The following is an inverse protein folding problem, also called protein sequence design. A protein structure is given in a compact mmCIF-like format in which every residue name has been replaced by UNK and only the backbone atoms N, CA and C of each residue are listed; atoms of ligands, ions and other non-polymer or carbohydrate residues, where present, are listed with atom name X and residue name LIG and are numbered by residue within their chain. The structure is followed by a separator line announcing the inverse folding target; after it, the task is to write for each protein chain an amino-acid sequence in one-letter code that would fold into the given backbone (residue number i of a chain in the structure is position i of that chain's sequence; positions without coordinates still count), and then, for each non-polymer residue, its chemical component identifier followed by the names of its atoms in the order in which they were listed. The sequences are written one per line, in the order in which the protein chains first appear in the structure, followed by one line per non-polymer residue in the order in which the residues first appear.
data_IF_846340264446
#
_entry.id   IF_846340264446
#
_cell.length_a   1.000
_cell.length_b   1.000
_cell.length_c   1.000
_cell.angle_alpha   90.00
_cell.angle_beta   90.00
_cell.angle_gamma   90.00
#
_symmetry.space_group_name_H-M   'P 1'
#
loop_
_entity.id
_entity.type
_entity.pdbx_description
1 polymer ?
#
# COMPACT_ATOMS: atom_id res chain seq x y z
N UNK A 1 -4.25 9.14 -11.95
CA UNK A 1 -4.67 8.07 -12.01
C UNK A 1 -4.46 7.19 -10.50
N UNK A 2 -5.41 6.51 -10.56
CA UNK A 2 -5.70 5.44 -9.23
C UNK A 2 -4.66 4.62 -9.75
N UNK A 3 -3.71 3.77 -8.89
CA UNK A 3 -3.06 2.71 -8.70
C UNK A 3 -3.84 1.16 -9.40
N UNK A 4 -5.29 1.02 -9.37
CA UNK A 4 -6.09 0.47 -9.48
C UNK A 4 -5.90 0.21 -11.06
N UNK A 5 -5.82 1.43 -11.47
CA UNK A 5 -6.56 1.53 -13.37
C UNK A 5 -5.16 1.11 -14.22
N UNK A 6 -4.10 1.45 -13.48
CA UNK A 6 -2.52 1.43 -13.84
C UNK A 6 -2.61 0.25 -15.38
N UNK A 7 -2.42 0.46 -16.30
CA UNK A 7 -2.04 0.00 -17.18
C UNK A 7 -0.71 -0.79 -17.28
N UNK A 8 -0.37 -1.94 -16.55
CA UNK A 8 1.30 -2.40 -16.22
C UNK A 8 2.26 -1.94 -17.47
N UNK A 9 3.31 -1.93 -17.38
CA UNK A 9 3.96 -1.97 -18.59
C UNK A 9 4.97 -2.93 -18.05
N UNK A 10 5.82 -3.55 -19.43
CA UNK A 10 6.72 -4.65 -19.23
C UNK A 10 7.87 -4.48 -18.83
N UNK A 11 7.95 -5.67 -17.25
CA UNK A 11 8.85 -5.33 -16.17
C UNK A 11 8.76 -4.40 -15.18
N UNK A 12 7.42 -3.91 -14.71
CA UNK A 12 7.15 -3.23 -13.61
C UNK A 12 6.28 -4.42 -12.73
N UNK A 13 6.93 -4.73 -11.60
CA UNK A 13 6.03 -5.10 -10.68
C UNK A 13 5.35 -4.45 -10.02
N UNK A 14 3.83 -4.84 -10.11
CA UNK A 14 2.54 -4.51 -9.22
C UNK A 14 1.75 -5.13 -8.48
N UNK A 15 1.65 -4.61 -7.31
CA UNK A 15 1.05 -5.72 -6.41
C UNK A 15 -0.21 -4.77 -5.93
N UNK A 16 -0.55 -4.89 -4.22
CA UNK A 16 -1.57 -4.04 -3.70
C UNK A 16 -1.67 -2.54 -3.83
N UNK A 17 -2.82 -1.90 -4.33
CA UNK A 17 -2.24 -0.26 -4.51
C UNK A 17 -0.68 0.13 -4.57
N UNK A 18 0.19 -0.64 -4.91
CA UNK A 18 1.57 0.02 -4.93
C UNK A 18 2.37 -0.72 -6.05
N UNK A 19 3.07 0.10 -6.72
CA UNK A 19 4.24 -0.15 -7.64
C UNK A 19 5.39 -0.34 -7.53
N UNK A 20 6.43 -1.37 -8.44
CA UNK A 20 8.09 -0.87 -9.12
C UNK A 20 7.96 -0.70 -10.42
N UNK A 21 8.14 0.61 -10.94
CA UNK A 21 8.19 0.80 -12.36
C UNK A 21 9.90 0.19 -12.82
N UNK A 22 9.66 -0.30 -13.91
CA UNK A 22 10.98 -0.83 -14.21
C UNK A 22 11.64 0.48 -14.75
N UNK A 23 13.72 0.34 -14.17
CA UNK A 23 14.11 1.23 -14.37
C UNK A 23 15.19 1.02 -15.06
N UNK A 24 14.95 0.02 -15.95
CA UNK A 24 16.08 -0.06 -16.97
C UNK A 24 16.09 0.59 -18.10
N UNK A 25 17.23 1.10 -18.58
CA UNK A 25 17.61 1.93 -19.13
C UNK A 25 17.08 3.15 -19.05
N UNK A 26 16.87 3.64 -18.02
CA UNK A 26 16.69 4.91 -17.55
C UNK A 26 17.31 5.74 -16.30
N UNK A 27 17.87 6.80 -15.72
CA UNK A 27 18.79 7.23 -15.05
C UNK A 27 17.72 7.52 -14.06
N UNK A 28 17.00 6.52 -13.47
CA UNK A 28 16.51 6.85 -12.34
C UNK A 28 16.42 5.57 -11.24
N UNK A 29 16.45 5.83 -9.90
CA UNK A 29 16.55 4.55 -8.81
C UNK A 29 15.60 3.99 -9.04
N UNK A 30 15.46 2.90 -8.62
CA UNK A 30 14.29 2.00 -7.95
C UNK A 30 13.74 2.45 -7.15
N UNK A 31 12.44 2.55 -6.78
CA UNK A 31 11.63 3.13 -5.99
C UNK A 31 10.15 2.55 -5.96
N UNK A 32 9.54 2.72 -5.22
CA UNK A 32 8.05 2.13 -5.01
C UNK A 32 7.24 3.22 -4.37
N UNK A 33 6.03 2.94 -5.43
CA UNK A 33 5.28 4.46 -5.74
C UNK A 33 4.15 3.71 -5.40
N UNK A 34 3.17 3.53 -4.40
CA UNK A 34 1.94 3.34 -3.47
C UNK A 34 1.01 4.73 -3.67
N UNK A 35 -0.64 4.19 -3.13
CA UNK A 35 -1.55 4.69 -2.80
C UNK A 35 -1.54 5.24 -1.54
N UNK A 36 -1.18 6.31 -1.41
CA UNK A 36 -1.21 6.68 0.01
C UNK A 36 -2.63 7.19 0.66
N UNK A 37 -3.74 7.48 0.23
CA UNK A 37 -5.03 7.74 0.50
C UNK A 37 -5.49 6.19 0.64
N UNK A 38 -5.93 5.05 -0.19
CA UNK A 38 -5.37 3.92 -0.41
C UNK A 38 -4.79 3.40 0.92
N UNK A 39 -3.90 3.41 1.00
CA UNK A 39 -3.29 2.43 2.70
C UNK A 39 -3.33 3.60 4.08
N UNK A 40 -3.23 4.57 4.09
CA UNK A 40 -3.71 5.68 5.18
C UNK A 40 -4.95 5.48 5.41
N UNK A 41 -6.16 5.14 4.74
CA UNK A 41 -7.61 4.22 5.20
C UNK A 41 -7.76 2.60 5.54
N UNK A 42 -6.36 1.72 4.74
CA UNK A 42 -6.51 1.01 5.06
C UNK A 42 -5.32 0.45 6.75
N UNK A 43 -4.67 1.21 7.14
CA UNK A 43 -4.11 1.32 8.17
C UNK A 43 -4.99 1.27 9.13
N UNK A 44 -5.79 3.26 9.02
CA UNK A 44 -7.09 3.58 9.79
C UNK A 44 -8.00 2.13 10.32
N UNK A 45 -8.32 1.19 9.06
CA UNK A 45 -9.66 0.63 9.04
C UNK A 45 -9.04 -0.32 9.89
N UNK A 46 -7.57 -0.94 10.01
CA UNK A 46 -7.13 -1.95 10.68
C UNK A 46 -6.89 -1.53 12.43
N UNK A 47 -6.54 -0.24 12.33
CA UNK A 47 -6.75 0.30 14.17
C UNK A 47 -8.19 0.52 15.05
N UNK A 48 -9.19 0.60 13.56
CA UNK A 48 -10.67 0.56 14.23
C UNK A 48 -10.95 -0.96 14.44
N UNK A 49 -10.84 -1.91 14.51
CA UNK A 49 -11.31 -3.56 14.18
C UNK A 49 -10.93 -3.71 15.50
N UNK A 50 -12.57 -4.58 16.67
CA UNK A 50 -12.20 -4.34 17.75
C UNK A 50 -10.74 -5.86 18.10
N UNK A 51 -10.54 -5.63 19.05
CA UNK A 51 -9.72 -6.45 19.85
C UNK A 51 -10.03 -7.97 19.75
N UNK A 52 -9.17 -8.31 18.98
CA UNK A 52 -8.87 -10.33 18.98
C UNK A 52 -9.88 -10.24 17.53
N UNK A 53 -10.53 -9.40 16.65
CA UNK A 53 -11.08 -9.79 15.35
C UNK A 53 -10.13 -9.85 14.50
N UNK A 54 -10.11 -10.58 12.73
CA UNK A 54 -9.56 -10.80 11.98
C UNK A 54 -8.94 -9.38 11.38
N UNK A 55 -7.89 -9.34 10.78
CA UNK A 55 -6.74 -7.68 10.56
C UNK A 55 -6.87 -6.65 11.32
N UNK A 56 -7.38 -7.17 12.83
CA UNK A 56 -6.69 -5.97 13.89
C UNK A 56 -5.57 -5.70 13.79
N UNK A 57 -5.12 -4.32 13.69
CA UNK A 57 -3.98 -3.66 14.16
C UNK A 57 -3.69 -3.26 15.95
N UNK A 58 -3.34 -3.95 16.83
CA UNK A 58 -3.61 -3.62 18.06
C UNK A 58 -1.98 -2.94 18.27
N UNK A 59 -1.89 -1.98 19.29
CA UNK A 59 -0.64 -1.54 20.20
C UNK A 59 -0.69 -2.49 21.90
N UNK A 60 0.78 -2.76 22.16
CA UNK A 60 0.74 -3.84 23.10
C UNK A 60 0.70 -2.77 24.56
N UNK A 61 0.66 -3.16 25.64
CA UNK A 61 0.82 -2.90 26.73
C UNK A 61 -0.30 -2.60 27.57
N UNK A 62 -0.61 -1.99 28.68
CA UNK A 62 -1.63 -1.65 29.27
C UNK A 62 -1.70 -0.45 29.99
N UNK A 63 -0.81 0.38 29.50
CA UNK A 63 -1.00 2.08 29.67
C UNK A 63 -0.82 2.48 28.47
N UNK A 64 -2.08 3.55 28.59
CA UNK A 64 -2.18 4.51 27.47
C UNK A 64 -1.14 5.11 26.92
N UNK A 65 -0.35 5.68 28.03
CA UNK A 65 0.27 7.04 28.61
C UNK A 65 1.77 6.47 27.42
N UNK A 66 1.84 5.04 27.47
CA UNK A 66 3.02 4.60 26.37
C UNK A 66 3.40 4.50 25.18
N UNK A 67 2.12 5.33 24.56
CA UNK A 67 1.69 5.28 23.24
C UNK A 67 1.41 6.65 22.93
N UNK A 68 1.17 7.45 24.01
CA UNK A 68 0.80 9.08 23.38
C UNK A 68 1.20 9.69 22.40
N UNK A 69 2.81 9.60 22.49
CA UNK A 69 3.03 10.39 21.42
C UNK A 69 3.04 9.81 19.75
N UNK A 70 2.82 8.14 19.66
CA UNK A 70 2.79 7.79 18.37
C UNK A 70 1.05 7.56 18.47
N UNK A 71 0.11 8.22 19.05
CA UNK A 71 -1.20 8.02 19.16
C UNK A 71 -1.34 9.53 18.71
N UNK A 72 -0.58 10.72 18.96
CA UNK A 72 -0.52 12.01 18.12
C UNK A 72 -0.25 11.74 16.89
N UNK A 73 1.05 11.43 16.82
CA UNK A 73 1.08 11.09 14.99
C UNK A 73 0.24 10.98 13.96
N UNK A 74 -0.27 9.64 14.74
CA UNK A 74 -1.38 8.67 14.10
C UNK A 74 -2.94 9.38 14.05
N UNK A 75 -3.07 10.30 14.83
CA UNK A 75 -4.04 10.94 14.58
C UNK A 75 -4.21 12.49 14.24
N UNK A 76 -2.78 13.15 13.64
CA UNK A 76 -2.10 14.19 13.45
C UNK A 76 -3.16 14.89 11.84
N UNK A 77 -3.70 13.64 11.48
CA UNK A 77 -4.19 13.55 9.67
C UNK A 77 -5.53 13.05 10.42
N UNK A 78 -6.61 13.46 9.65
CA UNK A 78 -7.91 13.30 9.52
C UNK A 78 -8.32 13.12 8.25
N UNK A 79 -9.30 11.78 7.71
CA UNK A 79 -9.72 11.76 6.46
C UNK A 79 -11.39 12.55 5.94
N UNK A 80 -11.65 13.23 4.98
CA UNK A 80 -12.57 14.03 4.39
C UNK A 80 -12.84 13.12 3.05
N UNK A 81 -14.44 12.02 3.08
CA UNK A 81 -14.52 11.98 1.77
C UNK A 81 -15.00 12.31 1.41
N UNK A 82 -14.32 12.38 -0.22
CA UNK A 82 -14.09 13.53 -1.30
C UNK A 82 -14.90 12.85 -2.38
N UNK A 83 -16.40 13.19 -3.12
CA UNK A 83 -16.57 12.24 -4.10
C UNK A 83 -16.47 13.39 -5.56
N UNK A 84 -15.94 12.51 -6.56
CA UNK A 84 -15.15 12.90 -8.02
C UNK A 84 -15.33 12.29 -8.53
N UNK A 85 -15.49 12.41 -9.73
CA UNK A 85 -15.62 11.48 -11.00
C UNK A 85 -15.97 9.98 -10.82
N UNK A 86 -17.46 9.99 -10.50
CA UNK A 86 -18.26 9.07 -9.79
C UNK A 86 -17.86 8.53 -8.72
N UNK A 87 -16.77 8.64 -8.17
CA UNK A 87 -16.39 7.69 -6.78
C UNK A 87 -15.76 8.44 -5.86
N UNK A 88 -16.22 7.37 -4.68
CA UNK A 88 -15.80 8.15 -3.05
C UNK A 88 -14.70 7.91 -2.93
N UNK A 89 -13.49 8.73 -2.68
CA UNK A 89 -11.88 8.29 -2.23
C UNK A 89 -11.89 9.28 -0.73
N UNK A 90 -11.29 8.82 0.50
CA UNK A 90 -10.71 9.18 1.37
C UNK A 90 -9.59 9.98 1.18
N UNK A 91 -9.72 11.34 1.14
CA UNK A 91 -8.56 12.23 0.93
C UNK A 91 -8.19 12.40 2.35
N UNK A 92 -6.68 12.44 3.17
CA UNK A 92 -5.94 12.55 4.03
C UNK A 92 -5.59 14.09 4.32
N UNK A 93 -6.23 15.08 5.24
CA UNK A 93 -5.40 15.91 5.32
C UNK A 93 -4.98 16.37 6.59
N UNK A 94 -4.24 16.84 6.89
CA UNK A 94 -3.37 17.71 8.26
C UNK A 94 -3.95 18.35 8.93
N UNK A 95 -4.36 18.24 10.02
CA UNK A 95 -4.90 18.91 11.11
C UNK A 95 -4.25 20.44 11.33
N UNK A 96 -4.63 21.89 11.23
CA UNK A 96 -3.97 22.91 11.68
C UNK A 96 -3.14 22.90 13.08
N UNK A 97 -3.38 22.41 14.33
CA UNK A 97 -2.97 22.34 15.31
C UNK A 97 -1.86 21.29 15.28
N UNK A 98 -1.43 20.81 14.61
CA UNK A 98 -0.29 19.60 14.57
C UNK A 98 0.56 19.79 13.44
N UNK A 99 1.90 19.42 14.26
CA UNK A 99 2.79 19.27 13.08
C UNK A 99 3.78 18.39 12.72
N UNK A 100 3.60 17.50 13.92
CA UNK A 100 4.29 16.12 13.68
C UNK A 100 3.01 14.63 12.73
N UNK A 101 3.68 14.59 11.92
CA UNK A 101 2.71 13.33 11.07
C UNK A 101 3.34 12.08 10.77
N UNK A 102 4.86 12.59 11.06
CA UNK A 102 5.98 11.04 10.46
C UNK A 102 5.57 10.03 10.69
N UNK A 103 5.69 9.67 11.60
CA UNK A 103 4.98 8.19 12.39
C UNK A 103 3.95 7.71 11.71
N UNK A 104 2.77 8.32 11.22
CA UNK A 104 2.08 7.76 10.77
C UNK A 104 2.07 6.94 8.72
N UNK A 105 2.92 8.05 8.81
CA UNK A 105 3.77 7.44 7.30
C UNK A 105 4.26 6.18 7.52
N UNK A 106 5.77 5.91 8.16
CA UNK A 106 6.05 5.55 8.38
C UNK A 106 5.20 3.81 8.81
N UNK A 107 4.13 4.16 9.76
CA UNK A 107 3.31 3.22 9.81
C UNK A 107 2.67 2.51 8.61
N UNK A 108 2.23 3.57 7.60
CA UNK A 108 2.25 2.83 6.36
C UNK A 108 2.73 2.35 5.10
N UNK A 109 3.81 2.76 5.27
CA UNK A 109 4.93 2.23 4.91
C UNK A 109 5.41 1.28 5.19
N UNK A 110 5.39 0.80 6.46
CA UNK A 110 5.90 -0.73 6.77
C UNK A 110 4.02 -1.48 6.82
N UNK A 111 3.19 -1.28 6.30
CA UNK A 111 1.82 -1.91 5.95
C UNK A 111 2.39 -2.04 4.35
N UNK A 112 2.90 -1.20 3.39
CA UNK A 112 3.18 -1.75 1.83
C UNK A 112 4.12 -2.07 1.94
N UNK A 113 5.23 -2.00 2.64
CA UNK A 113 6.39 -3.20 2.76
C UNK A 113 5.76 -4.74 3.21
N UNK A 114 5.30 -5.09 3.78
CA UNK A 114 4.85 -6.32 4.54
C UNK A 114 3.85 -6.65 3.13
N UNK A 115 2.91 -5.74 2.33
CA UNK A 115 2.33 -6.66 1.24
C UNK A 115 3.17 -6.68 0.08
N UNK A 116 4.30 -5.95 0.20
CA UNK A 116 5.21 -6.43 -0.88
C UNK A 116 6.14 -7.51 -0.93
N UNK A 117 6.54 -8.30 0.43
CA UNK A 117 6.64 -9.35 0.95
C UNK A 117 5.31 -10.45 0.69
N UNK A 118 4.36 -10.48 0.37
CA UNK A 118 3.20 -11.28 0.30
C UNK A 118 2.21 -11.50 1.44
N UNK A 119 2.26 -10.81 2.54
CA UNK A 119 1.48 -10.19 3.79
C UNK A 119 -0.15 -9.95 2.76
N UNK A 120 -0.62 -10.46 3.12
CA UNK A 120 -2.08 -10.46 2.45
C UNK A 120 -3.93 -10.61 3.59
N UNK A 121 -3.92 -9.53 3.74
CA UNK A 121 -5.80 -9.44 4.59
C UNK A 121 -6.04 -10.50 3.45
N UNK A 122 -7.04 -11.44 4.76
CA UNK A 122 -7.99 -11.91 3.39
C UNK A 122 -9.18 -11.01 3.04
N UNK A 123 -9.21 -11.46 1.57
CA UNK A 123 -10.64 -10.25 0.97
C UNK A 123 -9.72 -9.02 -0.62
N UNK A 124 -8.43 -8.68 0.43
CA UNK A 124 -7.55 -8.00 -0.13
C UNK A 124 -6.35 -8.32 -1.04
N UNK A 125 -7.01 -9.97 -1.54
CA UNK A 125 -5.47 -10.20 -2.66
C UNK A 125 -5.99 -9.79 -3.84
N UNK A 126 -4.87 -9.09 -4.24
CA UNK A 126 -4.60 -9.03 -5.94
C UNK A 126 -3.92 -10.22 -6.44
N UNK A 127 -4.92 -11.08 -7.11
CA UNK A 127 -4.69 -12.37 -7.80
C UNK A 127 -3.40 -11.78 -9.03
N UNK A 128 -2.03 -12.62 -8.65
CA UNK A 128 -0.99 -12.42 -9.65
C UNK A 128 -1.63 -12.86 -10.75
N UNK A 129 -1.58 -12.02 -12.30
CA UNK A 129 -1.89 -12.87 -12.90
C UNK A 129 -0.89 -13.88 -13.28
N UNK A 130 -1.28 -15.02 -13.70
CA UNK A 130 -0.19 -16.32 -13.64
C UNK A 130 0.99 -15.98 -14.15
N UNK A 131 1.95 -16.37 -13.83
CA UNK A 131 3.61 -16.06 -13.99
C UNK A 131 3.48 -16.50 -15.36
N UNK A 132 3.61 -15.47 -16.69
CA UNK A 132 3.99 -15.92 -18.08
C UNK A 132 4.49 -17.27 -18.14
N UNK A 133 4.81 -18.29 -18.59
CA UNK A 133 5.44 -19.49 -18.84
C UNK A 133 6.36 -18.72 -18.99
N UNK A 134 7.71 -19.12 -18.79
CA UNK A 134 9.20 -19.02 -18.95
C UNK A 134 9.20 -19.38 -20.26
N UNK A 135 9.35 -19.06 -21.08
CA UNK A 135 9.62 -19.71 -22.43
C UNK A 135 11.22 -20.01 -22.63
N UNK A 136 11.28 -20.91 -22.59
CA UNK A 136 12.57 -21.76 -22.98
C UNK A 136 12.92 -21.44 -24.09
N UNK A 137 14.53 -20.83 -24.35
CA UNK A 137 15.22 -20.57 -25.87
C UNK A 137 14.82 -21.18 -26.58
N UNK A 138 14.89 -23.11 -25.78
CA UNK A 138 15.56 -24.40 -26.75
C UNK A 138 13.71 -24.32 -27.67
N UNK A 139 12.68 -24.08 -26.95
CA UNK A 139 11.21 -23.80 -27.94
C UNK A 139 11.12 -22.57 -28.42
N UNK A 140 11.77 -21.44 -28.60
CA UNK A 140 11.97 -20.63 -29.87
C UNK A 140 12.58 -21.20 -31.00
N UNK A 141 13.68 -22.33 -30.53
CA UNK A 141 14.51 -22.44 -31.53
C UNK A 141 13.74 -23.79 -31.94
N UNK A 142 13.15 -24.74 -31.51
CA UNK A 142 12.58 -25.71 -32.25
C UNK A 142 10.82 -25.06 -33.33
N UNK A 143 10.27 -23.86 -33.27
CA UNK A 143 9.65 -23.81 -34.29
C UNK A 143 10.26 -23.12 -35.32
N UNK A 144 11.23 -22.61 -35.68
CA UNK A 144 12.24 -22.38 -36.23
C UNK A 144 12.02 -23.33 -37.43
N UNK A 145 12.21 -24.49 -37.13
CA UNK A 145 12.45 -25.81 -37.95
C UNK A 145 10.50 -26.12 -38.47
#
# INVERSE_FOLDING_TARGET
MPFSEYKRKLGDRVGHNWRVPNVHGRRQIRHVVYDTNYWKSFVYSRLAVPMGDRGCLSLFGAKPEQHRLLVEHLTAEYRVKTEGRGRTVDEWKMRPSVTDNHWFDCLVGCAVAASMQGVVLPGTDVKPLGRRPRLKLSELQGRRR
#
